data_IF_710529328891
#
_entry.id   IF_710529328891
#
_cell.length_a   1.000
_cell.length_b   1.000
_cell.length_c   1.000
_cell.angle_alpha   90.00
_cell.angle_beta   90.00
_cell.angle_gamma   90.00
#
_symmetry.space_group_name_H-M   'P 1'
#
loop_
_entity.id
_entity.type
_entity.pdbx_description
1 polymer ?
#
# COMPACT_ATOMS: atom_id res chain seq x y z
N UNK A 1 -31.78 10.10 13.41
CA UNK A 1 -30.58 10.31 13.49
C UNK A 1 -29.77 8.93 13.81
N UNK A 2 -29.36 8.41 13.14
CA UNK A 2 -28.25 6.85 13.56
C UNK A 2 -26.71 7.89 13.28
N UNK A 3 -26.11 7.98 13.84
CA UNK A 3 -24.85 8.11 13.12
C UNK A 3 -24.20 6.89 13.24
N UNK A 4 -22.95 6.38 11.73
CA UNK A 4 -22.28 5.82 12.11
C UNK A 4 -22.08 4.58 12.51
N UNK A 5 -22.62 3.38 11.47
CA UNK A 5 -22.10 1.92 12.16
C UNK A 5 -21.53 1.66 10.81
N UNK A 6 -20.52 2.10 10.40
CA UNK A 6 -19.57 1.49 8.62
C UNK A 6 -17.98 1.32 8.97
N UNK A 7 -17.73 1.04 10.27
CA UNK A 7 -15.90 1.07 10.99
C UNK A 7 -15.88 -0.37 10.89
N UNK A 8 -16.14 -1.33 10.09
CA UNK A 8 -16.02 -3.06 10.27
C UNK A 8 -16.55 -3.35 9.45
N UNK A 9 -16.15 -3.80 8.04
CA UNK A 9 -16.17 -4.23 6.72
C UNK A 9 -15.14 -3.73 5.93
N UNK A 10 -13.94 -3.63 5.81
CA UNK A 10 -12.76 -4.23 5.07
C UNK A 10 -12.26 -5.52 5.02
N UNK A 11 -12.15 -5.99 4.08
CA UNK A 11 -11.62 -7.43 3.48
C UNK A 11 -11.31 -8.14 4.94
N UNK A 12 -11.72 -9.09 5.06
CA UNK A 12 -11.38 -10.47 5.55
C UNK A 12 -11.05 -11.11 3.82
N UNK A 13 -9.52 -10.94 3.31
CA UNK A 13 -8.65 -11.91 2.01
C UNK A 13 -7.66 -12.63 2.47
N UNK A 14 -7.78 -13.98 2.93
CA UNK A 14 -6.92 -14.85 2.56
C UNK A 14 -5.68 -14.31 3.36
N UNK A 15 -4.89 -15.80 4.07
CA UNK A 15 -3.90 -16.58 4.81
C UNK A 15 -2.87 -16.39 3.31
N UNK A 16 -2.05 -15.54 3.29
CA UNK A 16 -0.55 -15.31 2.67
C UNK A 16 0.09 -14.75 3.10
N UNK A 17 1.33 -14.34 4.28
CA UNK A 17 2.11 -14.17 4.60
C UNK A 17 2.01 -12.53 4.25
N UNK A 18 0.52 -11.50 4.67
CA UNK A 18 0.58 -10.53 4.71
C UNK A 18 1.43 -9.77 4.96
N UNK A 19 2.56 -8.87 4.86
CA UNK A 19 3.48 -7.83 5.57
C UNK A 19 2.27 -6.90 6.30
N UNK A 20 2.46 -6.64 7.33
CA UNK A 20 1.33 -5.65 7.99
C UNK A 20 1.33 -4.29 7.34
N UNK A 21 -0.22 -4.58 7.22
CA UNK A 21 -0.22 -3.50 6.04
C UNK A 21 -0.08 -1.98 7.13
N UNK A 22 0.21 -0.90 6.46
CA UNK A 22 0.19 0.33 7.60
C UNK A 22 -0.62 1.64 7.14
N UNK A 23 -1.26 2.27 7.55
CA UNK A 23 -1.94 3.66 7.47
C UNK A 23 -1.40 4.92 7.35
N UNK A 24 -1.47 5.69 6.66
CA UNK A 24 -0.64 7.04 6.47
C UNK A 24 -1.54 7.76 5.51
N UNK A 25 -2.13 8.55 6.69
CA UNK A 25 -2.82 9.68 5.89
C UNK A 25 -4.43 8.95 5.11
N UNK A 26 -5.04 8.63 5.88
CA UNK A 26 -6.36 7.83 5.15
C UNK A 26 -5.77 7.16 3.89
N UNK A 27 -4.65 6.69 3.52
CA UNK A 27 -4.14 5.78 2.89
C UNK A 27 -3.79 4.44 3.47
N UNK A 28 -4.14 3.53 2.67
CA UNK A 28 -3.89 2.03 3.61
C UNK A 28 -2.49 1.96 2.42
N UNK A 29 -1.03 1.17 2.81
CA UNK A 29 0.13 0.87 2.18
C UNK A 29 0.14 -1.19 2.41
N UNK A 30 -0.23 -1.77 1.38
CA UNK A 30 0.03 -3.07 1.72
C UNK A 30 1.53 -3.37 1.01
N UNK A 31 2.24 -3.58 1.99
CA UNK A 31 4.08 -3.91 1.03
C UNK A 31 4.16 -5.61 0.51
N UNK A 32 4.44 -5.29 -0.69
CA UNK A 32 4.36 -6.62 -1.51
C UNK A 32 5.90 -7.02 -1.85
N UNK A 33 6.78 -7.42 -1.04
CA UNK A 33 8.16 -7.71 -1.36
C UNK A 33 8.00 -8.84 -2.78
N UNK A 34 8.13 -8.42 -3.65
CA UNK A 34 8.28 -9.61 -5.00
C UNK A 34 10.00 -10.53 -5.01
N UNK A 35 10.36 -11.52 -5.57
CA UNK A 35 11.55 -11.96 -5.96
C UNK A 35 11.73 -11.28 -7.04
N UNK A 36 13.44 -10.92 -6.90
CA UNK A 36 13.41 -10.02 -7.97
C UNK A 36 15.47 -10.34 -8.16
N UNK A 37 15.80 -10.92 -9.09
CA UNK A 37 17.01 -11.17 -9.20
C UNK A 37 18.11 -11.33 -8.24
N UNK A 38 18.06 -12.27 -7.41
CA UNK A 38 19.05 -12.30 -6.36
C UNK A 38 18.48 -11.04 -4.96
N UNK A 39 17.47 -10.34 -4.82
CA UNK A 39 16.48 -10.30 -3.80
C UNK A 39 15.57 -9.63 -3.47
N UNK A 40 14.79 -8.52 -2.87
CA UNK A 40 13.82 -8.45 -2.86
C UNK A 40 13.18 -6.86 -3.19
N UNK A 41 12.21 -7.14 -4.45
CA UNK A 41 11.97 -5.48 -5.47
C UNK A 41 10.97 -4.92 -4.36
N UNK A 42 11.07 -3.47 -4.26
CA UNK A 42 10.29 -2.72 -3.62
C UNK A 42 8.72 -2.45 -4.29
N UNK A 43 8.43 -2.84 -3.54
CA UNK A 43 6.30 -2.58 -4.07
C UNK A 43 5.29 -2.87 -3.18
N UNK A 44 4.15 -1.91 -3.31
CA UNK A 44 3.89 -2.15 -2.37
C UNK A 44 2.08 -1.99 -3.22
N UNK A 45 0.64 -2.49 -2.58
CA UNK A 45 -0.52 -1.85 -2.76
C UNK A 45 -1.06 -0.84 -2.05
N UNK A 46 -1.47 0.04 -2.73
CA UNK A 46 -1.59 1.35 -1.55
C UNK A 46 -3.19 1.51 -2.15
N UNK A 47 -4.01 1.37 -1.00
CA UNK A 47 -5.56 2.07 -1.11
C UNK A 47 -6.08 3.46 -0.34
N UNK A 48 -6.82 3.61 -1.26
CA UNK A 48 -7.93 4.60 -0.10
C UNK A 48 -9.60 4.57 -0.81
N UNK A 49 -10.51 5.00 0.28
CA UNK A 49 -11.60 4.96 -0.03
C UNK A 49 -11.52 6.73 -0.64
N UNK A 50 -12.55 6.83 -1.54
CA UNK A 50 -12.59 8.32 -2.29
C UNK A 50 -14.19 8.64 -3.00
N UNK A 51 -14.96 9.57 -2.43
CA UNK A 51 -16.05 9.52 -2.51
C UNK A 51 -16.88 8.20 -2.13
N UNK A 52 -16.92 6.64 -1.26
CA UNK A 52 -17.42 5.63 -0.70
C UNK A 52 -16.96 5.05 -2.33
N UNK A 53 -16.07 5.15 -3.51
CA UNK A 53 -15.13 4.42 -4.30
C UNK A 53 -13.99 3.64 -3.59
N UNK A 54 -13.55 2.70 -3.51
CA UNK A 54 -12.41 1.91 -3.17
C UNK A 54 -11.52 2.23 -4.37
N UNK A 55 -10.43 2.79 -3.99
CA UNK A 55 -9.17 3.43 -5.18
C UNK A 55 -7.94 2.52 -4.70
N UNK A 56 -7.75 1.55 -6.14
CA UNK A 56 -6.50 1.03 -5.51
C UNK A 56 -5.27 1.48 -6.62
N UNK A 57 -3.74 1.59 -5.74
CA UNK A 57 -2.74 1.79 -6.96
C UNK A 57 -1.39 1.27 -6.82
N UNK A 58 -0.54 0.38 -7.66
CA UNK A 58 -0.31 -0.78 -7.71
C UNK A 58 1.20 0.47 -7.70
N UNK A 59 2.09 0.30 -6.54
CA UNK A 59 3.19 1.12 -6.55
C UNK A 59 4.60 0.27 -6.42
N UNK A 60 5.15 0.06 -7.46
CA UNK A 60 6.26 -0.88 -8.16
C UNK A 60 7.13 0.27 -8.43
N UNK A 61 8.67 -0.45 -8.20
CA UNK A 61 9.68 0.05 -8.24
C UNK A 61 11.09 -0.81 -8.83
N UNK A 62 11.72 -0.43 -9.37
CA UNK A 62 12.92 -1.06 -9.67
C UNK A 62 13.92 -1.44 -9.39
N UNK A 63 14.06 -1.00 -8.01
CA UNK A 63 14.61 -1.00 -6.64
C UNK A 63 14.80 -2.35 -6.11
N UNK A 64 16.09 -3.30 -6.00
CA UNK A 64 15.43 -4.48 -4.85
C UNK A 64 16.39 -4.14 -3.70
N UNK A 65 16.58 -4.89 -2.81
CA UNK A 65 17.65 -4.83 -1.59
C UNK A 65 17.43 -6.49 -1.00
N UNK A 66 18.37 -6.87 -0.74
CA UNK A 66 19.25 -7.95 -0.05
C UNK A 66 18.26 -8.58 1.04
N UNK A 67 17.40 -7.55 1.71
CA UNK A 67 16.79 -8.14 2.98
C UNK A 67 15.42 -7.96 2.89
N UNK A 68 14.13 -8.78 2.96
CA UNK A 68 12.99 -8.49 3.24
C UNK A 68 12.39 -7.79 4.22
N UNK A 69 12.97 -7.90 5.45
CA UNK A 69 12.54 -6.64 6.52
C UNK A 69 13.19 -5.14 5.70
N UNK A 70 14.82 -4.82 5.11
CA UNK A 70 14.75 -3.90 4.47
C UNK A 70 14.29 -3.77 3.31
N UNK A 71 13.52 -4.48 2.58
CA UNK A 71 12.79 -4.09 1.40
C UNK A 71 10.72 -3.49 2.20
N UNK A 72 10.35 -3.96 3.02
CA UNK A 72 9.48 -3.27 3.79
C UNK A 72 9.59 -2.30 4.26
N UNK A 73 10.77 -1.63 4.95
CA UNK A 73 11.12 -0.51 5.75
C UNK A 73 11.11 0.56 3.95
N UNK A 74 11.58 0.30 3.50
CA UNK A 74 11.98 1.28 2.27
C UNK A 74 11.00 1.21 1.05
N UNK A 75 9.82 0.08 0.90
CA UNK A 75 8.69 0.68 0.50
C UNK A 75 7.78 0.96 1.19
N UNK A 76 7.76 1.12 2.34
CA UNK A 76 6.91 2.18 3.04
C UNK A 76 6.70 3.56 2.97
N UNK A 77 8.53 3.87 3.50
CA UNK A 77 8.81 5.05 3.62
C UNK A 77 8.73 5.44 2.28
N UNK A 78 8.52 5.18 0.87
CA UNK A 78 8.64 5.38 -0.81
C UNK A 78 7.26 5.58 -1.23
N UNK A 79 6.55 4.83 -0.64
CA UNK A 79 4.92 4.88 -0.62
C UNK A 79 4.41 6.19 0.14
N UNK A 80 5.24 6.46 1.46
CA UNK A 80 4.44 7.84 2.20
C UNK A 80 4.94 8.92 1.57
N UNK A 81 6.40 8.78 0.88
CA UNK A 81 7.00 9.92 -0.09
C UNK A 81 5.80 10.09 -1.52
N UNK A 82 5.23 9.06 -1.86
CA UNK A 82 4.66 9.26 -2.96
C UNK A 82 3.55 10.16 -2.66
N UNK A 83 2.77 9.42 -1.37
CA UNK A 83 1.20 10.08 -1.23
C UNK A 83 1.68 11.62 -1.09
N UNK A 84 2.71 11.76 0.06
CA UNK A 84 2.97 13.20 0.44
C UNK A 84 2.95 13.76 -1.15
N UNK A 85 3.80 13.88 -2.02
CA UNK A 85 4.19 14.40 -3.34
C UNK A 85 2.66 14.22 -4.17
N UNK A 86 1.66 13.62 -4.29
CA UNK A 86 0.83 13.24 -5.47
C UNK A 86 -0.53 13.00 -4.76
N UNK A 87 -0.72 12.65 -2.98
CA UNK A 87 -1.99 12.84 -2.81
C UNK A 87 -2.99 11.54 -3.48
N UNK A 88 -4.09 12.09 -3.46
CA UNK A 88 -4.85 11.16 -4.07
C UNK A 88 -4.54 11.01 -5.96
N UNK A 89 -3.52 11.87 -6.29
CA UNK A 89 -3.51 12.05 -7.60
C UNK A 89 -2.54 10.61 -8.17
N UNK A 90 -2.02 9.58 -7.10
CA UNK A 90 -1.80 8.80 -7.88
C UNK A 90 -3.04 7.31 -8.17
N UNK A 91 -4.12 7.68 -7.82
CA UNK A 91 -5.43 6.66 -9.00
C UNK A 91 -5.66 7.53 -9.93
N UNK A 92 -4.88 8.27 -9.86
CA UNK A 92 -5.41 9.31 -11.68
C UNK A 92 -4.23 8.53 -12.86
N UNK A 93 -4.56 6.99 -13.80
CA UNK A 93 -4.40 6.62 -14.93
C UNK A 93 -4.05 8.02 -15.92
N UNK A 94 -3.09 7.53 -16.45
CA UNK A 94 -2.12 8.90 -17.44
C UNK A 94 -3.02 7.86 -19.18
#
# INVERSE_FOLDING_TARGET
MLKALFNKLFGESVTSSIEESVEYKGFTISPEPRNANGGFGVGATIRKEIDGVSQEHQFIRADAVATREGCIELTLNKARQTIDQMGDSIFNPR
#
